data_IF_611866378563
#
_entry.id   IF_611866378563
#
_cell.length_a   1.000
_cell.length_b   1.000
_cell.length_c   1.000
_cell.angle_alpha   90.00
_cell.angle_beta   90.00
_cell.angle_gamma   90.00
#
_symmetry.space_group_name_H-M   'P 1'
#
loop_
_entity.id
_entity.type
_entity.pdbx_description
1 polymer ?
#
# COMPACT_ATOMS: atom_id res chain seq x y z
N UNK A 1 -5.54 -16.52 36.88
CA UNK A 1 -6.81 -14.94 35.95
C UNK A 1 -5.64 -15.02 35.11
N UNK A 2 -6.54 -15.40 33.64
CA UNK A 2 -6.19 -15.37 32.56
C UNK A 2 -6.61 -13.50 32.47
N UNK A 3 -5.80 -12.47 31.63
CA UNK A 3 -6.42 -11.61 31.04
C UNK A 3 -7.21 -11.65 30.06
N UNK A 4 -8.29 -11.82 30.07
CA UNK A 4 -9.36 -11.96 28.74
C UNK A 4 -8.61 -10.06 28.28
N UNK A 5 -7.91 -10.14 27.10
CA UNK A 5 -7.53 -9.14 26.39
C UNK A 5 -9.02 -9.15 25.80
N UNK A 6 -8.90 -7.67 25.56
CA UNK A 6 -10.15 -6.81 25.50
C UNK A 6 -10.69 -7.04 24.18
N UNK A 7 -11.69 -8.71 23.60
CA UNK A 7 -12.07 -8.76 22.14
C UNK A 7 -12.58 -7.15 22.07
N UNK A 8 -12.69 -7.10 21.08
CA UNK A 8 -13.37 -5.95 20.47
C UNK A 8 -14.96 -6.05 20.38
N UNK A 9 -15.63 -5.51 21.68
CA UNK A 9 -16.97 -5.98 21.79
C UNK A 9 -17.53 -5.43 20.51
N UNK A 10 -18.38 -6.12 19.95
CA UNK A 10 -19.22 -5.70 18.54
C UNK A 10 -20.74 -4.87 19.24
N UNK A 11 -20.42 -4.18 19.98
CA UNK A 11 -21.29 -3.42 19.94
C UNK A 11 -22.63 -2.91 19.20
N UNK A 12 -21.96 -2.86 17.56
CA UNK A 12 -22.20 -1.82 16.40
C UNK A 12 -23.68 -2.49 15.80
N UNK A 13 -23.99 -3.54 16.18
CA UNK A 13 -25.17 -4.37 15.39
C UNK A 13 -24.91 -4.80 14.05
N UNK A 14 -23.49 -4.46 13.39
CA UNK A 14 -23.43 -4.84 12.37
C UNK A 14 -22.79 -6.01 11.89
N UNK A 15 -23.15 -7.27 10.74
CA UNK A 15 -22.41 -8.04 10.51
C UNK A 15 -20.69 -8.03 10.28
N UNK A 16 -20.11 -9.16 10.77
CA UNK A 16 -18.78 -9.03 11.57
C UNK A 16 -18.02 -8.63 10.63
N UNK A 17 -18.15 -9.31 8.96
CA UNK A 17 -17.61 -9.16 7.57
C UNK A 17 -17.90 -7.48 7.42
N UNK A 18 -18.73 -6.81 7.71
CA UNK A 18 -18.78 -5.25 7.49
C UNK A 18 -17.61 -4.40 8.57
N UNK A 19 -17.81 -4.92 9.95
CA UNK A 19 -16.97 -4.36 10.76
C UNK A 19 -15.60 -4.72 10.31
N UNK A 20 -14.77 -5.77 9.99
CA UNK A 20 -13.39 -6.53 9.78
C UNK A 20 -13.54 -5.36 8.27
N UNK A 21 -14.30 -4.97 7.12
CA UNK A 21 -14.45 -4.84 6.01
C UNK A 21 -13.63 -3.21 6.19
N UNK A 22 -14.72 -2.34 7.31
CA UNK A 22 -14.07 -1.14 7.88
C UNK A 22 -12.55 -0.41 8.59
N UNK A 23 -12.64 -1.84 9.44
CA UNK A 23 -11.04 -1.96 9.81
C UNK A 23 -9.96 -1.68 9.34
N UNK A 24 -10.25 -3.02 7.92
CA UNK A 24 -9.11 -2.91 7.12
C UNK A 24 -9.45 -1.28 5.96
N UNK A 25 -10.43 -1.23 5.97
CA UNK A 25 -10.29 0.56 4.88
C UNK A 25 -9.40 1.60 5.66
N UNK A 26 -10.12 1.85 7.25
CA UNK A 26 -8.78 2.55 8.21
C UNK A 26 -7.50 2.00 7.92
N UNK A 27 -6.89 0.99 7.36
CA UNK A 27 -5.98 0.98 7.46
C UNK A 27 -5.08 0.71 6.15
N UNK A 28 -6.62 0.73 5.09
CA UNK A 28 -5.78 1.42 4.18
C UNK A 28 -5.58 2.87 3.43
N UNK A 29 -6.74 3.46 4.45
CA UNK A 29 -6.28 4.75 4.50
C UNK A 29 -4.68 5.51 4.70
N UNK A 30 -4.32 4.90 5.72
CA UNK A 30 -3.23 5.31 6.55
C UNK A 30 -2.11 4.95 5.71
N UNK A 31 -2.00 3.91 4.99
CA UNK A 31 -1.04 3.08 4.49
C UNK A 31 -1.30 4.04 2.94
N UNK A 32 -1.92 4.40 2.37
CA UNK A 32 -1.88 5.21 1.11
C UNK A 32 -1.32 6.73 1.48
N UNK A 33 -1.69 7.32 2.91
CA UNK A 33 -1.30 8.59 2.81
C UNK A 33 0.09 8.43 3.44
N UNK A 34 0.84 7.39 3.57
CA UNK A 34 1.85 7.33 4.02
C UNK A 34 2.52 7.51 2.33
N UNK A 35 2.57 6.52 2.01
CA UNK A 35 2.87 6.34 0.71
C UNK A 35 3.13 7.36 -0.45
N UNK A 36 1.18 8.38 -0.32
CA UNK A 36 1.40 9.57 -0.83
C UNK A 36 2.64 10.57 -0.48
N UNK A 37 2.63 10.78 0.41
CA UNK A 37 3.29 11.33 1.21
C UNK A 37 5.04 11.25 0.88
N UNK A 38 5.22 9.86 0.86
CA UNK A 38 7.05 9.54 0.30
C UNK A 38 7.18 9.85 -0.70
N UNK A 39 5.90 9.71 -1.90
CA UNK A 39 5.69 10.33 -3.58
C UNK A 39 6.16 11.63 -3.37
N UNK A 40 5.21 12.28 -2.93
CA UNK A 40 5.37 14.13 -2.35
C UNK A 40 6.72 14.08 -2.80
N UNK A 41 7.49 13.83 -1.25
CA UNK A 41 8.69 14.14 -1.32
C UNK A 41 9.30 13.72 -2.11
N UNK A 42 9.42 12.49 -2.93
CA UNK A 42 10.62 12.24 -4.18
C UNK A 42 10.27 13.24 -5.40
N UNK A 43 9.30 13.63 -5.46
CA UNK A 43 9.02 14.77 -6.39
C UNK A 43 9.90 16.12 -6.24
N UNK A 44 9.39 16.42 -4.92
CA UNK A 44 9.52 17.73 -4.44
C UNK A 44 11.58 18.01 -4.39
N UNK A 45 12.06 16.50 -3.88
CA UNK A 45 13.68 16.67 -3.69
C UNK A 45 14.30 16.63 -5.00
N UNK A 46 13.18 16.57 -6.23
CA UNK A 46 13.90 15.66 -7.52
C UNK A 46 13.38 17.21 -8.37
N UNK A 47 12.84 17.90 -8.46
CA UNK A 47 12.35 18.87 -9.38
C UNK A 47 11.39 18.56 -10.00
N UNK A 48 10.20 17.73 -9.48
CA UNK A 48 9.68 16.95 -10.24
C UNK A 48 10.08 15.68 -11.61
N UNK A 49 11.29 15.62 -11.70
CA UNK A 49 11.99 14.70 -12.75
C UNK A 49 11.41 13.55 -13.11
N UNK A 50 10.87 12.88 -11.40
CA UNK A 50 10.73 11.44 -11.61
C UNK A 50 9.85 11.02 -12.11
N UNK A 51 8.66 12.01 -12.47
CA UNK A 51 7.56 11.86 -13.78
C UNK A 51 6.35 10.14 -12.48
N UNK A 52 6.66 10.43 -11.62
CA UNK A 52 5.50 9.68 -10.50
C UNK A 52 4.41 9.72 -10.90
N UNK A 53 3.63 11.23 -10.92
CA UNK A 53 2.16 10.95 -11.16
C UNK A 53 1.69 10.09 -12.53
N UNK A 54 2.67 10.14 -14.10
CA UNK A 54 2.55 9.61 -15.28
C UNK A 54 2.82 8.08 -14.78
N UNK A 55 3.94 7.68 -14.16
CA UNK A 55 4.02 6.40 -13.73
C UNK A 55 2.55 5.67 -13.08
N UNK A 56 1.97 6.56 -11.77
CA UNK A 56 0.68 6.23 -11.22
C UNK A 56 -0.67 6.29 -12.03
N UNK A 57 -0.37 6.87 -13.40
CA UNK A 57 -1.57 6.84 -14.47
C UNK A 57 -1.31 5.96 -15.51
N UNK A 58 -0.58 5.38 -15.63
CA UNK A 58 0.02 4.39 -16.66
C UNK A 58 0.12 3.23 -15.84
N UNK A 59 0.08 3.28 -14.50
CA UNK A 59 -0.09 1.51 -13.79
C UNK A 59 -1.56 1.32 -13.75
N UNK A 60 -2.67 2.32 -13.55
CA UNK A 60 -3.84 2.18 -13.70
C UNK A 60 -4.34 1.74 -14.81
N UNK A 61 -3.67 2.03 -16.00
CA UNK A 61 -4.28 1.72 -17.50
C UNK A 61 -4.97 3.18 -17.59
N UNK A 62 -5.02 4.55 -17.05
CA UNK A 62 -5.60 6.05 -17.39
C UNK A 62 -4.48 6.67 -18.33
N UNK A 63 -3.91 5.62 -18.93
CA UNK A 63 -2.30 7.04 -19.59
C UNK A 63 -2.82 8.60 -20.09
N UNK A 64 -2.30 9.08 -19.96
CA UNK A 64 -2.48 10.71 -20.43
C UNK A 64 -3.29 11.10 -19.65
N UNK A 65 -4.45 10.44 -18.67
CA UNK A 65 -4.72 11.10 -17.50
C UNK A 65 -4.86 11.01 -16.04
N UNK A 66 -3.63 12.00 -15.64
CA UNK A 66 -2.95 12.06 -14.52
C UNK A 66 -3.91 12.13 -13.30
N UNK A 67 -4.76 13.06 -13.86
CA UNK A 67 -6.12 13.01 -12.67
C UNK A 67 -7.36 12.02 -11.93
N UNK A 68 -7.44 11.43 -13.11
CA UNK A 68 -8.36 10.19 -13.06
C UNK A 68 -7.17 8.84 -12.90
N UNK A 69 -6.07 8.98 -13.07
CA UNK A 69 -5.07 7.68 -12.79
C UNK A 69 -4.34 7.87 -11.23
N UNK A 70 -4.42 8.97 -10.57
CA UNK A 70 -4.60 9.35 -9.38
C UNK A 70 -5.74 8.89 -8.57
N UNK A 71 -6.38 9.45 -8.81
CA UNK A 71 -7.98 8.52 -8.43
C UNK A 71 -8.50 7.27 -8.48
N UNK A 72 -7.86 6.75 -9.46
CA UNK A 72 -8.09 5.41 -9.25
C UNK A 72 -7.22 4.63 -8.60
N UNK A 73 -5.88 5.10 -8.59
CA UNK A 73 -4.40 4.81 -7.62
C UNK A 73 -4.90 4.56 -5.61
N UNK A 74 -5.70 5.78 -5.61
CA UNK A 74 -5.97 6.02 -4.11
C UNK A 74 -7.00 5.15 -3.92
N UNK A 75 -8.05 5.11 -4.92
CA UNK A 75 -8.98 3.91 -4.72
C UNK A 75 -8.66 2.46 -4.64
N UNK A 76 -7.47 1.97 -5.18
CA UNK A 76 -6.71 0.68 -5.68
C UNK A 76 -6.34 0.93 -3.50
N UNK A 77 -5.33 1.65 -3.71
CA UNK A 77 -4.52 1.55 -2.09
C UNK A 77 -5.47 1.70 -1.06
N UNK A 78 -6.74 2.72 -1.32
CA UNK A 78 -7.36 2.22 0.19
C UNK A 78 -8.28 1.23 0.29
N UNK A 79 -8.82 0.61 -0.81
CA UNK A 79 -9.78 -0.58 -0.62
C UNK A 79 -9.53 -1.72 -1.27
N UNK A 80 -8.97 -1.78 -2.52
CA UNK A 80 -8.76 -2.96 -3.32
C UNK A 80 -7.59 -3.71 -2.64
N UNK A 81 -6.33 -2.76 -2.19
CA UNK A 81 -4.94 -3.73 -1.78
C UNK A 81 -4.97 -3.94 -0.36
N UNK A 82 -5.79 -3.56 0.57
CA UNK A 82 -6.18 -3.63 1.52
C UNK A 82 -6.73 -5.05 2.05
N UNK A 83 -7.77 -4.84 1.22
CA UNK A 83 -8.89 -6.06 1.27
C UNK A 83 -8.10 -7.11 0.70
N UNK A 84 -7.90 -6.93 -0.56
CA UNK A 84 -6.67 -8.26 -0.79
C UNK A 84 -5.85 -8.57 0.12
N UNK A 85 -5.32 -7.97 0.50
CA UNK A 85 -4.14 -8.22 1.68
C UNK A 85 -4.87 -9.05 3.00
N UNK A 86 -5.85 -8.51 3.29
CA UNK A 86 -6.66 -9.10 4.37
C UNK A 86 -7.48 -10.87 4.08
N UNK A 87 -7.47 -10.84 2.55
CA UNK A 87 -8.06 -12.46 2.09
C UNK A 87 -6.91 -13.39 1.67
N UNK A 88 -5.44 -12.16 1.88
CA UNK A 88 -4.12 -13.31 1.39
C UNK A 88 -3.19 -13.55 2.29
N UNK A 89 -3.14 -12.61 3.61
CA UNK A 89 -2.10 -12.65 4.25
C UNK A 89 -2.09 -13.60 5.31
N UNK A 90 -2.58 -14.48 5.34
CA UNK A 90 -1.99 -16.08 5.96
C UNK A 90 -1.61 -16.21 5.53
N UNK A 91 -1.53 -16.26 3.96
CA UNK A 91 -0.80 -17.60 3.03
C UNK A 91 1.03 -16.69 3.54
N UNK A 92 1.30 -16.00 3.87
CA UNK A 92 2.94 -15.24 3.88
C UNK A 92 3.15 -15.83 5.48
N UNK A 93 2.06 -16.40 5.95
CA UNK A 93 2.62 -17.27 7.62
C UNK A 93 3.77 -18.28 7.54
N UNK A 94 3.81 -18.86 6.42
CA UNK A 94 4.63 -20.10 5.93
C UNK A 94 6.46 -19.36 5.61
N UNK A 95 6.40 -18.32 5.72
CA UNK A 95 7.68 -17.40 5.10
C UNK A 95 8.25 -17.18 6.18
N UNK A 96 9.81 -16.90 6.55
CA UNK A 96 10.15 -16.63 7.46
C UNK A 96 10.25 -15.02 7.82
N UNK A 97 9.97 -14.99 9.20
CA UNK A 97 9.65 -13.81 9.74
C UNK A 97 7.69 -13.12 9.53
N UNK A 98 7.16 -14.36 8.55
CA UNK A 98 5.36 -14.31 8.14
C UNK A 98 5.15 -14.47 9.77
N UNK A 99 5.29 -14.90 10.88
CA UNK A 99 4.51 -14.48 12.49
C UNK A 99 4.22 -12.88 12.40
N UNK A 100 4.85 -11.82 11.96
CA UNK A 100 4.73 -10.79 12.23
C UNK A 100 3.81 -10.03 11.09
N UNK A 101 2.62 -9.57 11.34
CA UNK A 101 1.50 -9.06 10.38
C UNK A 101 2.21 -7.82 9.66
N UNK A 102 3.13 -6.78 10.00
CA UNK A 102 3.75 -5.73 9.69
C UNK A 102 4.80 -6.47 8.32
N UNK A 103 5.47 -7.65 8.54
CA UNK A 103 6.47 -8.64 8.03
C UNK A 103 5.53 -9.11 6.64
N UNK A 104 4.22 -9.56 6.86
CA UNK A 104 3.42 -10.05 5.78
C UNK A 104 2.75 -8.86 5.34
N UNK A 105 2.24 -7.83 5.51
CA UNK A 105 2.51 -6.45 4.58
C UNK A 105 3.51 -5.82 3.54
N UNK A 106 4.92 -5.83 4.18
CA UNK A 106 6.30 -5.60 3.46
C UNK A 106 6.10 -6.68 2.06
N UNK A 107 5.96 -8.14 2.72
CA UNK A 107 6.18 -9.24 1.62
C UNK A 107 5.12 -9.24 0.51
N UNK A 108 3.88 -8.57 0.64
CA UNK A 108 2.66 -8.40 -0.36
C UNK A 108 3.13 -7.08 -0.90
N UNK A 109 3.40 -5.50 -0.37
CA UNK A 109 3.46 -4.60 -1.13
C UNK A 109 4.51 -4.94 -1.95
N UNK A 110 6.18 -5.32 -1.66
CA UNK A 110 7.03 -5.91 -2.61
C UNK A 110 6.31 -6.18 -3.88
N UNK A 111 5.27 -7.23 -4.03
CA UNK A 111 4.52 -8.46 -5.18
C UNK A 111 4.02 -6.62 -5.76
N UNK A 112 3.80 -5.75 -4.89
CA UNK A 112 3.09 -4.42 -5.67
C UNK A 112 3.84 -3.84 -6.27
N UNK A 113 5.09 -3.72 -5.77
CA UNK A 113 6.23 -2.87 -5.94
C UNK A 113 6.56 -3.33 -7.23
N UNK A 114 6.79 -4.81 -7.54
CA UNK A 114 7.64 -5.42 -8.93
C UNK A 114 6.45 -5.23 -9.55
N UNK A 115 5.13 -5.08 -10.01
CA UNK A 115 3.70 -4.86 -10.37
C UNK A 115 4.15 -3.12 -11.25
N UNK A 116 4.46 -2.45 -10.43
CA UNK A 116 4.27 -1.19 -10.35
C UNK A 116 5.08 -0.26 -11.26
N UNK A 117 6.47 -1.41 -11.04
CA UNK A 117 8.08 -1.27 -11.82
C UNK A 117 7.35 -1.90 -13.12
N UNK A 118 7.19 -2.87 -13.11
CA UNK A 118 6.81 -3.13 -14.65
C UNK A 118 5.78 -2.63 -15.11
N UNK A 119 4.80 -1.89 -14.96
CA UNK A 119 3.53 -1.32 -15.45
C UNK A 119 3.58 -0.03 -15.47
N UNK A 120 3.72 0.16 -14.43
CA UNK A 120 3.98 1.93 -14.02
C UNK A 120 5.25 3.07 -14.92
N UNK A 121 6.69 2.45 -15.07
CA UNK A 121 7.69 2.99 -15.15
C UNK A 121 7.92 2.44 -17.16
N UNK A 122 7.52 1.67 -17.33
CA UNK A 122 7.25 1.57 -18.97
C UNK A 122 7.10 2.69 -20.03
N UNK A 123 8.57 2.68 -20.68
CA UNK A 123 8.14 4.16 -21.13
C UNK A 123 8.39 5.56 -20.62
N UNK A 124 8.96 5.46 -19.48
CA UNK A 124 9.68 6.47 -18.84
C UNK A 124 10.91 6.89 -19.29
N UNK A 125 11.21 8.33 -19.67
CA UNK A 125 12.79 8.08 -19.83
C UNK A 125 13.55 8.87 -19.05
N UNK A 126 13.73 7.74 -18.18
CA UNK A 126 14.95 8.35 -16.70
C UNK A 126 16.00 7.34 -17.32
N UNK A 127 16.83 8.26 -17.13
CA UNK A 127 18.27 7.89 -17.29
C UNK A 127 19.41 8.38 -15.67
N UNK A 128 20.45 7.77 -16.04
CA UNK A 128 21.48 7.60 -15.28
C UNK A 128 20.87 8.01 -13.30
N UNK A 129 21.19 9.02 -12.71
CA UNK A 129 21.04 9.05 -11.24
C UNK A 129 19.16 8.85 -10.74
N UNK A 130 18.32 9.65 -12.03
CA UNK A 130 16.98 9.80 -11.57
C UNK A 130 16.29 8.36 -12.01
N UNK A 131 16.67 7.48 -12.36
CA UNK A 131 16.32 6.09 -12.56
C UNK A 131 16.63 5.18 -11.14
N UNK A 132 18.03 5.98 -10.30
CA UNK A 132 18.21 5.10 -9.56
C UNK A 132 17.31 5.47 -8.26
N UNK A 133 16.93 6.64 -8.53
CA UNK A 133 15.93 7.40 -7.52
C UNK A 133 14.96 7.33 -7.29
N UNK A 134 14.20 7.52 -8.83
CA UNK A 134 12.91 6.23 -8.88
C UNK A 134 12.87 4.70 -8.36
N UNK A 135 13.94 4.16 -8.46
CA UNK A 135 13.49 2.78 -7.92
C UNK A 135 13.75 2.60 -6.67
N UNK A 136 14.43 3.17 -5.75
CA UNK A 136 14.59 3.59 -4.26
C UNK A 136 13.25 3.97 -3.67
N UNK A 137 12.84 5.62 -4.30
CA UNK A 137 12.25 6.11 -3.69
C UNK A 137 10.68 5.27 -4.26
N UNK A 138 10.26 4.82 -5.08
CA UNK A 138 9.41 3.46 -5.01
C UNK A 138 9.17 2.67 -4.32
N UNK A 139 10.62 1.75 -3.99
CA UNK A 139 10.67 1.06 -3.16
C UNK A 139 10.53 1.15 -1.57
N UNK A 140 10.39 2.63 -1.28
CA UNK A 140 10.38 2.81 0.18
C UNK A 140 8.96 3.12 0.37
N UNK A 141 8.70 3.60 -0.92
CA UNK A 141 6.77 4.04 -0.92
C UNK A 141 6.26 2.99 -0.65
N UNK A 142 6.29 1.99 -1.50
CA UNK A 142 6.12 0.74 -1.23
C UNK A 142 6.28 -0.62 -0.26
N UNK A 143 7.54 -0.36 0.34
CA UNK A 143 7.74 -0.95 2.01
C UNK A 143 7.18 0.20 3.02
N UNK A 144 6.79 0.71 2.84
CA UNK A 144 6.08 2.08 4.06
C UNK A 144 4.40 1.59 3.77
N UNK A 145 4.09 1.86 2.66
CA UNK A 145 3.00 1.34 2.65
C UNK A 145 2.09 0.07 3.28
N UNK A 146 3.26 -1.48 2.98
CA UNK A 146 3.32 -2.71 3.45
C UNK A 146 3.26 -2.78 4.68
N UNK A 147 4.05 -1.95 5.15
CA UNK A 147 4.33 -2.31 6.94
C UNK A 147 3.18 -1.68 7.70
N UNK A 148 3.20 -0.08 7.23
CA UNK A 148 2.24 0.20 7.72
C UNK A 148 0.84 -0.15 7.48
N UNK A 149 0.21 -1.13 6.42
CA UNK A 149 -1.04 -1.62 6.44
C UNK A 149 -1.03 -2.95 7.12
N UNK A 150 0.53 -3.60 7.21
CA UNK A 150 -0.03 -4.40 8.28
C UNK A 150 -0.15 -4.69 9.52
N UNK A 151 0.84 -3.50 9.92
CA UNK A 151 0.91 -2.55 11.61
C UNK A 151 -0.66 -2.37 11.58
N UNK A 152 -0.93 -1.59 11.31
CA UNK A 152 -2.73 -0.77 11.08
C UNK A 152 -3.78 -1.80 11.13
N UNK A 153 -3.52 -2.86 9.99
CA UNK A 153 -4.58 -4.17 10.15
C UNK A 153 -4.62 -4.86 11.26
N UNK A 154 -3.22 -5.19 11.53
CA UNK A 154 -3.13 -6.33 13.16
C UNK A 154 -3.67 -5.31 14.09
N UNK A 155 -3.75 -4.19 14.14
CA UNK A 155 -3.66 -3.17 15.35
C UNK A 155 -5.63 -3.45 15.31
N UNK A 156 -6.16 -2.92 14.10
CA UNK A 156 -7.31 -2.83 14.22
C UNK A 156 -8.52 -4.39 14.16
N UNK A 157 -7.82 -5.15 13.26
CA UNK A 157 -8.67 -6.53 12.90
C UNK A 157 -8.54 -7.82 14.02
N UNK A 158 -7.03 -7.86 14.53
CA UNK A 158 -6.42 -8.87 15.39
C UNK A 158 -6.13 -8.44 16.65
#
# INVERSE_FOLDING_TARGET
MSQEVAGFDDDSGLPPAVVEGIQTFKAGVVSTAVMLFIFLVSEAETDFNLGVPAAIAKFVGMDGEPYLGFAVFVVAGVVVWPLLFAAIEDRFKAIPGGDDIGVRGILFALLLWVAFLGLGSAGLQLEGAFFFLYIVFSLLAHLAYGYSLGVFYGRFTR
#
